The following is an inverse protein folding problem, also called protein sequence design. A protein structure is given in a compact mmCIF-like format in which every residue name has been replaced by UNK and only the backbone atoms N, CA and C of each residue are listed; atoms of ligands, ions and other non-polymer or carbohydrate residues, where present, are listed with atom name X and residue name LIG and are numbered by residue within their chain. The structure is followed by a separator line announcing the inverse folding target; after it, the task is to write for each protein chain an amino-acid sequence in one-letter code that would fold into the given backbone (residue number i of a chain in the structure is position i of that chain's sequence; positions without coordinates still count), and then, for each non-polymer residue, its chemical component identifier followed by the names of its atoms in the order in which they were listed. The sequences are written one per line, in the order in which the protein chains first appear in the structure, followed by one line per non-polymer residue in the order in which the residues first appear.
data_IF_216836615728
#
_entry.id   IF_216836615728
#
_cell.length_a   1.000
_cell.length_b   1.000
_cell.length_c   1.000
_cell.angle_alpha   90.00
_cell.angle_beta   90.00
_cell.angle_gamma   90.00
#
_symmetry.space_group_name_H-M   'P 1'
#
loop_
_entity.id
_entity.type
_entity.pdbx_description
1 polymer ?
#
# COMPACT_ATOMS: atom_id res chain seq x y z
N UNK A 1 2.33 19.70 -10.11
CA UNK A 1 1.62 19.83 -8.73
C UNK A 1 0.48 21.32 -8.54
N UNK A 2 -0.85 20.64 -8.38
CA UNK A 2 -1.88 21.89 -8.23
C UNK A 2 -1.58 22.06 -7.29
N UNK A 3 -1.23 23.47 -6.88
CA UNK A 3 -1.07 24.45 -6.06
C UNK A 3 -1.41 23.49 -4.21
N UNK A 4 -0.80 23.40 -3.50
CA UNK A 4 -1.13 23.42 -2.27
C UNK A 4 -0.95 24.75 -1.60
N UNK A 5 -2.40 25.04 -0.93
CA UNK A 5 -3.04 26.07 -0.71
C UNK A 5 -2.41 27.41 0.22
N UNK A 6 -2.66 28.78 0.39
CA UNK A 6 -1.63 29.53 1.14
C UNK A 6 -1.54 29.02 2.42
N UNK A 7 -0.21 29.78 3.36
CA UNK A 7 -0.48 29.08 4.63
C UNK A 7 -2.00 29.46 5.37
N UNK A 8 -2.46 30.69 5.11
CA UNK A 8 -3.42 30.74 5.68
C UNK A 8 -4.49 29.96 5.19
N UNK A 9 -4.63 29.42 4.40
CA UNK A 9 -6.41 28.16 3.81
C UNK A 9 -5.75 27.18 4.35
N UNK A 10 -4.33 26.53 4.45
CA UNK A 10 -4.19 25.60 5.50
C UNK A 10 -4.42 25.83 6.61
N UNK A 11 -3.95 27.05 7.36
CA UNK A 11 -4.48 27.16 8.78
C UNK A 11 -6.11 27.34 9.00
N UNK A 12 -6.53 27.61 8.30
CA UNK A 12 -8.46 27.08 7.84
C UNK A 12 -8.65 25.83 8.18
N UNK A 13 -8.14 25.28 7.09
CA UNK A 13 -8.31 23.87 6.70
C UNK A 13 -8.27 22.74 8.01
N UNK A 14 -7.02 22.91 8.67
CA UNK A 14 -6.53 22.11 10.20
C UNK A 14 -7.57 22.71 10.96
N UNK A 15 -7.66 23.76 11.32
CA UNK A 15 -9.08 24.04 12.71
C UNK A 15 -10.73 23.99 12.17
N UNK A 16 -10.70 24.16 10.85
CA UNK A 16 -11.60 23.34 10.61
C UNK A 16 -12.09 21.53 10.55
N UNK A 17 -11.06 20.62 10.38
CA UNK A 17 -10.86 19.53 10.56
C UNK A 17 -10.48 18.72 12.50
N UNK A 18 -9.84 19.95 13.47
CA UNK A 18 -9.60 20.20 14.73
C UNK A 18 -11.00 19.95 15.06
N UNK A 19 -11.52 20.75 14.90
CA UNK A 19 -13.44 21.25 15.47
C UNK A 19 -14.25 20.18 14.98
N UNK A 20 -14.02 19.42 13.85
CA UNK A 20 -14.67 18.31 13.12
C UNK A 20 -14.26 17.19 13.90
N UNK A 21 -13.58 17.05 14.89
CA UNK A 21 -13.24 15.53 15.61
C UNK A 21 -11.91 14.96 15.13
N UNK A 22 -10.85 15.73 14.41
CA UNK A 22 -9.69 14.98 13.61
C UNK A 22 -8.54 15.04 14.62
N UNK A 23 -8.15 14.46 15.11
CA UNK A 23 -6.84 14.33 16.14
C UNK A 23 -5.45 14.38 15.31
N UNK A 24 -4.63 15.65 15.60
CA UNK A 24 -3.63 15.81 14.74
C UNK A 24 -2.34 15.86 15.78
N UNK A 25 -1.41 15.38 15.60
CA UNK A 25 -0.17 15.63 16.08
C UNK A 25 0.62 16.46 15.00
N UNK A 26 1.16 17.63 15.73
CA UNK A 26 2.05 18.55 14.81
C UNK A 26 0.88 19.12 14.22
N UNK A 27 0.38 19.69 14.17
CA UNK A 27 -0.96 20.18 12.84
C UNK A 27 -0.28 21.47 11.70
N UNK A 28 0.98 22.00 12.22
CA UNK A 28 1.50 22.91 11.66
C UNK A 28 2.22 21.99 10.32
N UNK A 29 2.65 20.61 10.30
CA UNK A 29 2.96 19.94 9.21
C UNK A 29 1.98 19.30 8.82
N UNK A 30 0.96 18.93 8.68
CA UNK A 30 -0.05 18.26 7.81
C UNK A 30 -1.05 19.29 7.40
N UNK A 31 -0.67 19.02 5.68
CA UNK A 31 -1.45 19.61 4.54
C UNK A 31 -2.57 18.99 4.05
N UNK A 32 -3.52 19.53 3.71
CA UNK A 32 -4.74 19.47 3.20
C UNK A 32 -4.98 19.90 1.44
N UNK A 33 -5.43 19.24 1.05
CA UNK A 33 -6.68 19.96 -0.65
C UNK A 33 -7.90 19.81 0.22
N UNK A 34 -8.72 21.22 0.02
CA UNK A 34 -10.22 21.73 -0.40
C UNK A 34 -10.99 20.85 0.08
N UNK A 35 -10.94 19.55 -1.00
CA UNK A 35 -11.87 18.81 -1.14
C UNK A 35 -11.97 17.39 -0.64
N UNK A 36 -11.18 17.42 0.69
CA UNK A 36 -10.11 16.66 1.23
C UNK A 36 -12.11 16.00 2.36
N UNK A 37 -12.36 14.95 2.42
CA UNK A 37 -13.64 14.17 3.11
C UNK A 37 -12.78 13.55 4.15
N UNK A 38 -13.09 13.89 5.44
CA UNK A 38 -12.73 13.31 6.60
C UNK A 38 -13.84 12.89 7.54
N UNK A 39 -13.85 11.08 8.33
CA UNK A 39 -14.66 10.87 8.79
C UNK A 39 -14.77 10.68 10.25
N UNK A 40 -15.30 10.32 11.06
CA UNK A 40 -14.94 9.95 12.45
C UNK A 40 -13.80 9.43 13.22
N UNK A 41 -13.34 9.96 14.30
CA UNK A 41 -12.09 9.30 15.30
C UNK A 41 -11.36 8.66 14.57
N UNK A 42 -10.46 9.97 13.46
CA UNK A 42 -9.34 9.85 12.80
C UNK A 42 -8.28 10.44 13.44
N UNK A 43 -6.83 9.61 13.23
CA UNK A 43 -5.73 9.90 13.88
C UNK A 43 -4.56 10.82 12.47
N UNK A 44 -3.84 11.73 12.62
CA UNK A 44 -3.19 12.18 11.49
C UNK A 44 -1.85 12.54 12.28
N UNK A 45 -0.90 11.88 12.03
CA UNK A 45 0.37 11.76 12.52
C UNK A 45 1.56 13.40 11.70
N UNK A 46 2.15 13.69 12.28
CA UNK A 46 3.03 15.00 11.93
C UNK A 46 3.60 14.50 10.35
N UNK A 47 3.84 15.62 9.72
CA UNK A 47 4.45 15.51 7.81
C UNK A 47 3.54 14.95 6.92
N UNK A 48 2.39 14.71 7.35
CA UNK A 48 1.07 14.22 6.31
C UNK A 48 0.51 14.98 4.92
N UNK A 49 0.77 15.05 3.69
CA UNK A 49 0.23 15.30 2.70
C UNK A 49 -0.80 14.74 2.25
N UNK A 50 -1.88 15.56 2.10
CA UNK A 50 -3.09 15.12 1.67
C UNK A 50 -3.97 15.92 0.63
N UNK A 51 -3.92 15.07 -0.41
CA UNK A 51 -3.89 15.98 -1.92
C UNK A 51 -5.38 15.27 -1.97
N UNK A 52 -5.70 16.20 -3.58
CA UNK A 52 -7.02 16.23 -3.98
C UNK A 52 -7.75 14.67 -3.83
N UNK A 53 -8.68 14.91 -4.27
CA UNK A 53 -9.97 13.76 -3.96
C UNK A 53 -9.49 12.88 -2.93
N UNK A 54 -8.59 13.08 -1.74
CA UNK A 54 -8.93 11.91 -0.96
C UNK A 54 -10.37 12.07 0.37
N UNK A 55 -10.53 10.61 0.14
CA UNK A 55 -11.67 10.73 1.14
C UNK A 55 -11.44 9.48 1.99
N UNK A 56 -11.81 9.83 3.56
CA UNK A 56 -11.19 8.97 4.79
C UNK A 56 -12.17 8.90 5.60
N UNK A 57 -12.66 7.44 5.62
CA UNK A 57 -13.74 7.02 6.76
C UNK A 57 -12.96 7.13 8.29
N UNK A 58 -13.69 6.32 8.77
CA UNK A 58 -14.10 6.57 10.73
C UNK A 58 -13.08 5.55 10.79
N UNK A 59 -12.25 6.42 11.85
CA UNK A 59 -10.99 5.15 13.05
C UNK A 59 -10.00 4.73 11.83
N UNK A 60 -9.78 5.49 11.20
CA UNK A 60 -8.21 5.73 10.60
C UNK A 60 -7.58 6.33 10.97
N UNK A 61 -5.65 5.70 11.10
CA UNK A 61 -4.66 6.77 11.18
C UNK A 61 -3.77 6.63 10.09
N UNK A 62 -3.39 8.06 10.16
CA UNK A 62 -2.60 8.03 9.00
C UNK A 62 -1.11 8.65 9.84
N UNK A 63 -0.38 7.58 9.43
CA UNK A 63 1.08 7.76 10.13
C UNK A 63 2.22 9.14 9.34
N UNK A 64 3.08 9.07 10.06
CA UNK A 64 3.73 10.54 9.21
C UNK A 64 4.41 9.85 8.08
N UNK A 65 4.84 11.04 7.32
CA UNK A 65 5.23 11.12 6.42
C UNK A 65 4.66 10.25 5.26
N UNK A 66 3.47 10.16 5.35
CA UNK A 66 2.60 9.52 4.19
C UNK A 66 1.97 10.80 3.17
N UNK A 67 1.79 10.31 2.02
CA UNK A 67 1.22 10.65 0.89
C UNK A 67 0.66 10.73 -0.31
N UNK A 68 -0.82 10.99 0.05
CA UNK A 68 -2.19 10.29 -0.69
C UNK A 68 -2.88 11.49 -1.42
N UNK A 69 -3.53 10.74 -2.24
CA UNK A 69 -4.20 11.51 -3.71
C UNK A 69 -4.97 10.67 -4.47
N UNK A 70 -6.15 11.77 -4.75
CA UNK A 70 -7.18 10.73 -5.13
C UNK A 70 -7.13 9.05 -4.76
N UNK A 71 -7.55 9.42 -3.46
CA UNK A 71 -7.61 7.78 -2.92
C UNK A 71 -8.95 7.37 -2.03
N UNK A 72 -9.43 6.58 -1.90
CA UNK A 72 -10.41 5.95 -0.59
C UNK A 72 -9.90 5.15 0.39
N UNK A 73 -10.20 5.57 1.06
CA UNK A 73 -9.56 4.63 3.24
C UNK A 73 -11.22 4.54 3.81
N UNK A 74 -11.23 3.63 3.82
CA UNK A 74 -12.40 2.73 4.82
C UNK A 74 -11.95 3.38 6.04
N UNK A 75 -13.21 2.22 6.70
CA UNK A 75 -13.04 2.40 8.10
C UNK A 75 -11.91 1.58 8.49
N UNK A 76 -11.11 1.93 9.86
CA UNK A 76 -10.34 0.95 10.49
C UNK A 76 -9.06 0.86 9.89
N UNK A 77 -8.71 1.70 9.06
CA UNK A 77 -7.41 1.60 8.21
C UNK A 77 -6.37 2.15 8.52
N UNK A 78 -5.11 1.48 8.88
CA UNK A 78 -3.62 2.27 9.20
C UNK A 78 -3.36 2.43 7.78
N UNK A 79 -2.27 3.84 7.84
CA UNK A 79 -1.82 4.00 6.76
C UNK A 79 0.02 4.75 7.03
N UNK A 80 0.99 4.07 6.47
CA UNK A 80 2.17 5.35 6.77
C UNK A 80 2.78 4.12 8.48
N UNK A 81 3.92 4.09 8.45
CA UNK A 81 4.32 5.66 8.22
C UNK A 81 5.17 5.12 6.83
N UNK A 82 5.68 6.70 6.17
CA UNK A 82 6.25 6.58 4.42
C UNK A 82 5.58 5.79 3.59
N UNK A 83 4.09 6.14 3.38
CA UNK A 83 3.21 5.56 2.21
C UNK A 83 2.63 6.30 1.64
N UNK A 84 3.32 6.13 0.14
CA UNK A 84 2.21 6.59 -0.57
C UNK A 84 1.35 6.06 -1.13
N UNK A 85 0.36 6.73 -1.06
CA UNK A 85 -1.37 6.20 -2.50
C UNK A 85 -1.47 7.27 -3.47
N UNK A 86 -1.69 6.54 -4.23
CA UNK A 86 -1.47 7.17 -6.06
C UNK A 86 -2.81 7.07 -5.97
N UNK A 87 -3.87 7.80 -7.75
CA UNK A 87 -4.77 7.86 -8.08
C UNK A 87 -5.53 6.78 -8.25
N UNK A 88 -6.99 6.69 -7.88
CA UNK A 88 -7.40 5.54 -8.18
C UNK A 88 -6.88 3.85 -6.88
N UNK A 89 -6.58 4.46 -5.95
CA UNK A 89 -6.56 3.44 -4.97
C UNK A 89 -7.51 3.34 -3.83
N UNK A 90 -7.74 2.64 -3.64
CA UNK A 90 -9.19 2.20 -2.76
C UNK A 90 -8.98 1.12 -1.28
N UNK A 91 -8.40 1.28 -0.21
CA UNK A 91 -8.26 0.49 0.70
C UNK A 91 -9.51 0.42 1.50
N UNK A 92 -10.23 -1.07 1.29
CA UNK A 92 -11.06 -1.50 2.44
C UNK A 92 -11.05 -1.57 4.08
N UNK A 93 -11.70 -2.05 4.69
CA UNK A 93 -11.87 -2.14 6.06
C UNK A 93 -11.56 -2.96 6.52
N UNK A 94 -10.46 -2.27 7.58
CA UNK A 94 -9.53 -2.69 8.44
C UNK A 94 -8.50 -2.87 7.65
N UNK A 95 -7.72 -2.60 6.18
CA UNK A 95 -6.50 -2.70 5.69
C UNK A 95 -5.21 -2.21 6.16
N UNK A 96 -4.45 -2.49 5.96
CA UNK A 96 -3.09 -2.36 6.23
C UNK A 96 -2.08 -1.60 5.52
N UNK A 97 -1.71 -0.51 5.29
CA UNK A 97 -0.33 -0.49 4.28
C UNK A 97 0.95 0.34 5.38
N UNK A 98 1.76 -0.37 5.23
CA UNK A 98 2.92 0.03 6.28
C UNK A 98 3.74 0.61 5.32
N UNK A 99 5.12 0.74 5.89
CA UNK A 99 5.89 1.47 5.66
C UNK A 99 6.74 1.74 4.21
N UNK A 100 7.17 2.31 3.65
CA UNK A 100 7.61 2.38 2.01
C UNK A 100 7.21 1.55 1.23
N UNK A 101 5.68 1.76 1.29
CA UNK A 101 4.81 0.84 0.33
C UNK A 101 3.72 2.03 -0.60
N UNK A 102 4.14 1.76 -1.98
CA UNK A 102 3.23 2.43 -2.77
C UNK A 102 2.32 2.03 -3.63
N UNK A 103 1.35 2.24 -3.49
CA UNK A 103 -0.45 1.71 -3.58
C UNK A 103 -0.53 2.95 -5.13
N UNK A 104 -1.03 2.07 -6.21
CA UNK A 104 -1.80 3.17 -7.70
C UNK A 104 -2.46 2.21 -8.31
N UNK A 105 -3.77 2.81 -8.35
CA UNK A 105 -4.90 2.25 -9.59
C UNK A 105 -5.44 0.83 -8.63
N UNK A 106 -5.49 0.25 -7.36
CA UNK A 106 -5.62 -0.64 -6.85
C UNK A 106 -6.51 -0.27 -5.84
N UNK A 107 -6.97 -1.84 -5.16
CA UNK A 107 -7.95 -1.95 -4.54
C UNK A 107 -7.37 -3.06 -3.53
N UNK A 108 -7.47 -2.87 -1.91
CA UNK A 108 -6.43 -3.50 -1.08
C UNK A 108 -7.65 -3.91 -0.14
N UNK A 109 -8.45 -5.32 -0.47
CA UNK A 109 -9.05 -6.02 0.14
C UNK A 109 -9.15 -6.08 1.45
N UNK A 110 -10.99 -6.29 2.07
CA UNK A 110 -10.19 -5.86 3.77
C UNK A 110 -9.98 -6.77 4.56
N UNK A 111 -9.00 -6.30 5.46
CA UNK A 111 -8.18 -7.00 6.56
C UNK A 111 -6.74 -7.52 5.87
N UNK A 112 -6.42 -6.98 4.39
CA UNK A 112 -5.59 -7.07 3.85
C UNK A 112 -4.58 -6.42 4.34
N UNK A 113 -2.82 -7.07 4.22
CA UNK A 113 -1.71 -5.96 4.51
C UNK A 113 -0.75 -6.46 3.76
N UNK A 114 -0.05 -4.68 3.15
CA UNK A 114 1.02 -4.64 2.39
C UNK A 114 2.31 -3.87 3.79
N UNK A 115 2.73 -5.00 4.43
CA UNK A 115 3.29 -3.71 5.67
C UNK A 115 4.60 -3.13 5.32
N UNK A 116 5.59 -3.53 4.19
CA UNK A 116 7.09 -3.21 4.04
C UNK A 116 7.32 -3.54 2.58
N UNK A 117 8.03 -2.11 1.94
CA UNK A 117 9.20 -2.29 1.20
C UNK A 117 8.39 -3.11 -0.16
N UNK A 118 7.14 -2.18 -0.56
CA UNK A 118 6.44 -2.89 -1.62
C UNK A 118 5.96 -2.33 -2.75
N UNK A 119 5.77 -2.49 -3.85
CA UNK A 119 4.75 -1.70 -4.50
C UNK A 119 3.57 -2.45 -5.19
N UNK A 120 2.60 -1.88 -5.00
CA UNK A 120 1.27 -2.48 -5.70
C UNK A 120 0.38 -1.78 -6.88
N UNK A 121 0.89 -2.19 -7.84
CA UNK A 121 -0.26 -1.47 -9.06
C UNK A 121 -1.07 -2.28 -9.81
N UNK A 122 -2.02 -1.65 -10.18
CA UNK A 122 -2.99 -2.17 -11.46
C UNK A 122 -3.59 -3.61 -11.16
N UNK A 123 -3.62 -3.62 -9.63
CA UNK A 123 -4.24 -4.86 -8.38
C UNK A 123 -4.98 -4.99 -8.02
N UNK A 124 -6.03 -5.73 -8.10
CA UNK A 124 -7.00 -6.34 -7.06
C UNK A 124 -6.89 -7.29 -6.15
N UNK A 125 -6.54 -7.10 -4.82
CA UNK A 125 -6.23 -7.71 -3.89
C UNK A 125 -7.55 -7.97 -2.99
N UNK A 126 -8.21 -9.49 -3.18
CA UNK A 126 -8.99 -9.64 -2.11
C UNK A 126 -9.20 -9.57 -0.54
N UNK A 127 -9.54 -10.47 -0.12
CA UNK A 127 -10.17 -10.27 1.82
C UNK A 127 -8.95 -10.80 2.34
N UNK A 128 -8.35 -10.71 2.89
CA UNK A 128 -7.21 -10.97 4.29
C UNK A 128 -5.71 -11.61 3.52
N UNK A 129 -5.81 -10.75 2.58
CA UNK A 129 -4.58 -10.96 1.71
C UNK A 129 -2.55 -10.68 2.63
N UNK A 130 -1.80 -11.32 2.79
CA UNK A 130 -0.95 -10.99 3.35
C UNK A 130 0.00 -10.52 2.01
N UNK A 131 0.49 -9.43 1.80
CA UNK A 131 1.77 -9.00 0.94
C UNK A 131 3.21 -9.26 1.97
N UNK A 132 4.18 -10.07 1.61
CA UNK A 132 5.50 -10.16 2.26
C UNK A 132 6.42 -9.04 1.63
N UNK A 133 7.10 -8.38 2.72
CA UNK A 133 7.85 -7.21 2.04
C UNK A 133 8.99 -7.66 1.05
N UNK A 134 9.50 -5.96 0.31
CA UNK A 134 10.05 -6.33 -1.09
C UNK A 134 9.08 -6.84 -2.06
N UNK A 135 7.80 -7.60 -2.23
CA UNK A 135 6.78 -7.62 -2.95
C UNK A 135 6.57 -6.65 -4.23
N UNK A 136 6.66 -6.96 -5.84
CA UNK A 136 6.12 -6.03 -6.56
C UNK A 136 5.35 -6.90 -7.54
N UNK A 137 4.04 -5.89 -8.00
CA UNK A 137 3.53 -6.23 -8.87
C UNK A 137 4.46 -5.54 -10.41
N UNK A 138 4.48 -6.20 -11.07
CA UNK A 138 5.37 -5.95 -12.25
C UNK A 138 3.87 -5.83 -13.42
N UNK A 139 3.49 -4.70 -12.98
CA UNK A 139 2.23 -4.31 -14.01
C UNK A 139 2.42 -3.91 -15.34
N UNK A 140 3.73 -3.27 -15.75
CA UNK A 140 4.11 -2.83 -16.78
C UNK A 140 5.40 -3.59 -17.80
N UNK A 141 4.81 -3.45 -18.85
CA UNK A 141 5.52 -4.62 -20.19
C UNK A 141 7.03 -3.66 -20.84
N UNK A 142 6.53 -2.60 -20.54
CA UNK A 142 7.44 -1.48 -21.15
C UNK A 142 6.67 -0.30 -22.30
N UNK A 143 5.40 -1.15 -22.55
CA UNK A 143 4.45 -0.51 -23.66
C UNK A 143 3.31 -0.14 -23.35
N UNK A 144 2.69 -1.52 -22.80
CA UNK A 144 1.18 -1.46 -21.76
C UNK A 144 1.00 -1.94 -20.14
N UNK A 145 0.28 -1.57 -19.53
CA UNK A 145 -0.05 -1.83 -18.43
C UNK A 145 -1.25 -3.32 -18.10
N UNK A 146 -0.80 -3.88 -17.13
CA UNK A 146 -1.51 -5.33 -17.22
C UNK A 146 -1.99 -5.46 -16.14
N UNK A 147 -3.22 -6.01 -15.54
CA UNK A 147 -3.52 -6.38 -13.97
C UNK A 147 -3.36 -7.50 -13.81
N UNK A 148 -3.00 -7.27 -12.69
CA UNK A 148 -3.27 -8.47 -11.30
C UNK A 148 -4.10 -9.05 -10.13
N UNK A 149 -4.54 -9.72 -10.33
CA UNK A 149 -5.30 -10.38 -9.42
C UNK A 149 -4.98 -11.30 -8.55
N UNK A 150 -4.89 -10.82 -7.23
CA UNK A 150 -5.06 -11.73 -6.02
C UNK A 150 -6.19 -12.03 -4.99
N UNK A 151 -6.45 -13.37 -5.21
CA UNK A 151 -7.91 -13.35 -4.14
C UNK A 151 -7.48 -13.79 -2.62
N UNK A 152 -8.89 -14.22 -2.28
CA UNK A 152 -8.85 -13.85 -1.08
C UNK A 152 -7.79 -14.89 -0.16
N UNK A 153 -7.13 -14.35 1.06
CA UNK A 153 -6.26 -15.15 1.73
C UNK A 153 -4.63 -15.91 1.26
N UNK A 154 -4.49 -14.58 0.06
CA UNK A 154 -3.33 -15.43 -0.47
C UNK A 154 -2.44 -15.00 0.55
N UNK A 155 -1.28 -15.84 0.89
CA UNK A 155 -0.31 -15.58 1.35
C UNK A 155 1.27 -15.12 0.18
N UNK A 156 2.14 -14.07 0.19
CA UNK A 156 2.94 -13.64 -1.22
C UNK A 156 4.15 -13.66 0.06
N UNK A 157 5.08 -14.41 -0.09
CA UNK A 157 6.45 -14.59 0.61
C UNK A 157 7.36 -13.37 0.11
N UNK A 158 8.04 -12.69 1.03
CA UNK A 158 9.38 -11.69 0.89
C UNK A 158 9.68 -11.91 -0.16
N UNK A 159 10.37 -11.07 -0.82
CA UNK A 159 11.31 -10.14 -2.23
C UNK A 159 10.37 -11.12 -3.49
N UNK A 160 8.69 -11.01 -3.69
CA UNK A 160 8.42 -12.31 -4.37
C UNK A 160 8.13 -11.20 -6.05
N UNK A 161 8.07 -11.13 -7.40
CA UNK A 161 7.93 -10.66 -8.25
C UNK A 161 6.25 -10.88 -9.22
N UNK A 162 5.66 -10.59 -8.80
CA UNK A 162 4.25 -11.11 -9.87
C UNK A 162 4.07 -10.94 -10.75
N UNK A 163 4.31 -10.96 -12.29
CA UNK A 163 4.32 -10.48 -13.04
C UNK A 163 2.65 -10.77 -14.05
N UNK A 164 2.06 -9.09 -14.14
CA UNK A 164 0.54 -9.33 -14.74
C UNK A 164 1.07 -9.72 -16.53
N UNK A 165 -0.06 -9.75 -16.98
CA UNK A 165 -1.61 -10.53 -16.52
C UNK A 165 -1.70 -11.47 -15.71
N UNK A 166 -1.98 -11.69 -14.25
CA UNK A 166 -2.11 -12.63 -13.25
C UNK A 166 -3.07 -12.77 -12.58
N UNK A 167 -3.49 -14.12 -12.19
CA UNK A 167 -4.55 -14.21 -11.00
C UNK A 167 -3.62 -15.07 -9.75
N UNK A 168 -3.88 -15.01 -8.84
CA UNK A 168 -2.82 -16.42 -7.43
C UNK A 168 -4.43 -16.20 -7.10
N UNK A 169 -4.82 -17.56 -7.11
CA UNK A 169 -6.39 -18.59 -6.28
C UNK A 169 -6.48 -17.87 -5.05
N UNK A 170 -7.46 -18.30 -4.14
CA UNK A 170 -8.09 -17.99 -3.38
C UNK A 170 -6.78 -19.14 -1.96
N UNK A 171 -6.36 -18.93 -0.95
CA UNK A 171 -5.63 -19.41 -0.08
C UNK A 171 -4.21 -20.28 -0.87
N UNK A 172 -3.75 -19.76 -2.26
CA UNK A 172 -2.61 -19.73 -2.38
C UNK A 172 -1.34 -18.82 -1.89
N UNK A 173 -0.47 -20.11 -1.82
CA UNK A 173 0.78 -19.21 -1.25
C UNK A 173 2.09 -19.14 -2.37
N UNK A 174 2.59 -18.04 -2.46
CA UNK A 174 3.71 -17.83 -3.01
C UNK A 174 4.65 -17.98 -2.32
N UNK A 175 5.94 -18.72 -2.77
CA UNK A 175 7.32 -19.06 -1.76
C UNK A 175 8.02 -17.41 -2.01
N UNK A 176 8.69 -16.69 -0.72
CA UNK A 176 10.10 -16.10 -0.74
C UNK A 176 10.89 -15.96 -2.06
N UNK A 177 11.48 -15.22 -2.54
CA UNK A 177 12.17 -14.75 -3.52
C UNK A 177 11.75 -15.27 -5.14
N UNK A 178 10.50 -15.81 -5.33
CA UNK A 178 9.80 -16.45 -6.14
C UNK A 178 9.35 -15.29 -7.50
N UNK A 179 9.25 -15.32 -8.83
CA UNK A 179 9.16 -14.31 -9.65
C UNK A 179 8.04 -15.75 -10.26
N UNK A 180 6.44 -15.12 -9.96
CA UNK A 180 5.70 -15.78 -10.81
C UNK A 180 4.88 -15.15 -11.91
N UNK A 181 4.96 -15.78 -12.83
CA UNK A 181 4.47 -15.50 -14.52
C UNK A 181 3.28 -16.36 -14.85
N UNK A 182 2.81 -17.58 -14.28
CA UNK A 182 2.00 -18.67 -14.85
C UNK A 182 0.37 -18.09 -13.02
N UNK A 183 -0.36 -18.65 -13.88
CA UNK A 183 -2.01 -18.72 -12.58
C UNK A 183 -1.47 -19.42 -11.56
N UNK A 184 -1.00 -18.86 -9.95
CA UNK A 184 -1.24 -20.47 -9.13
C UNK A 184 -2.74 -20.36 -8.98
N UNK A 185 -2.48 -21.90 -9.02
CA UNK A 185 -4.03 -22.53 -8.48
C UNK A 185 -4.59 -21.94 -6.78
N UNK A 186 -5.66 -22.84 -6.60
CA UNK A 186 -6.28 -22.64 -5.38
C UNK A 186 -5.57 -23.42 -4.30
N UNK A 187 -5.24 -23.32 -3.37
CA UNK A 187 -4.67 -23.72 -2.02
C UNK A 187 -3.15 -24.56 -2.31
N UNK A 188 -2.74 -23.95 -3.05
CA UNK A 188 -1.39 -24.46 -3.76
C UNK A 188 -0.20 -23.65 -3.66
N UNK A 189 1.24 -23.96 -3.56
CA UNK A 189 2.39 -23.37 -3.27
C UNK A 189 3.35 -23.04 -4.27
N UNK A 190 3.19 -21.82 -4.64
CA UNK A 190 4.24 -21.75 -6.00
C UNK A 190 5.51 -21.39 -5.93
N UNK A 191 6.51 -21.82 -6.23
CA UNK A 191 7.94 -21.94 -6.23
C UNK A 191 8.87 -21.33 -7.26
N UNK A 192 9.61 -20.66 -7.59
CA UNK A 192 10.13 -20.10 -9.23
C UNK A 192 11.97 -19.61 -8.26
N UNK A 193 12.30 -19.88 -7.42
CA UNK A 193 13.87 -19.65 -6.79
C UNK A 193 14.32 -21.06 -7.38
N UNK A 194 16.08 -21.04 -7.49
CA UNK A 194 16.72 -22.13 -7.45
C UNK A 194 17.20 -23.06 -6.16
N UNK A 195 17.37 -24.19 -6.15
CA UNK A 195 17.65 -24.82 -4.81
C UNK A 195 19.10 -24.24 -4.64
N UNK A 196 19.09 -24.37 -2.86
CA UNK A 196 20.36 -23.95 -2.05
C UNK A 196 21.47 -24.51 -2.18
N UNK A 197 22.40 -24.12 -2.42
CA UNK A 197 23.94 -24.86 -2.99
C UNK A 197 24.61 -24.20 -1.88
N UNK A 198 25.76 -25.44 -0.97
CA UNK A 198 26.65 -25.51 -0.18
C UNK A 198 27.71 -25.50 -0.57
N UNK A 199 29.14 -24.24 -0.36
CA UNK A 199 30.53 -24.12 -1.19
C UNK A 199 30.57 -24.92 0.39
N UNK A 200 31.59 -25.77 0.54
CA UNK A 200 32.18 -26.45 1.68
C UNK A 200 33.50 -25.34 1.74
N UNK A 201 34.11 -24.66 3.00
CA UNK A 201 35.86 -24.53 2.78
C UNK A 201 35.79 -23.26 1.63
N UNK A 202 34.55 -22.45 1.83
CA UNK A 202 34.89 -21.61 1.02
C UNK A 202 35.47 -20.38 1.63
N UNK A 203 36.98 -20.13 0.60
CA UNK A 203 37.94 -19.27 1.59
C UNK A 203 37.54 -17.68 0.20
N UNK A 204 37.55 -16.81 1.32
CA UNK A 204 37.25 -15.37 0.20
C UNK A 204 38.31 -14.91 -0.49
N UNK A 205 38.15 -14.19 -1.36
CA UNK A 205 39.24 -13.72 -2.03
C UNK A 205 39.83 -12.67 -1.11
N UNK A 206 41.05 -12.28 -0.95
CA UNK A 206 41.46 -11.20 -0.23
C UNK A 206 42.80 -10.61 -1.38
N UNK A 207 42.31 -9.45 -0.84
CA UNK A 207 43.32 -8.33 -1.68
C UNK A 207 44.40 -8.52 -1.34
#
# INVERSE_FOLDING_TARGET
MKQINSNIEQEKLRKFFIKSGVKMIGPETIFFSKDTKIGKNVTINPYVVIGPKVKIGNNVTINSFSHLEDCKIRNKVEVGPYARLRPGTILEEGSKIGNFVEVKKSTVGKKSKINHLSYVGDSELGKGVNVGAGTITCNYDGVKKSKTKIRDNVFIGSNSSIVAPITLEKNSIVGAGSVITKKVKKNSLALTRSAQIEIKNYKRRTK
#
